data_IF_317858616341
#
_entry.id   IF_317858616341
#
_cell.length_a   1.000
_cell.length_b   1.000
_cell.length_c   1.000
_cell.angle_alpha   90.00
_cell.angle_beta   90.00
_cell.angle_gamma   90.00
#
_symmetry.space_group_name_H-M   'P 1'
#
loop_
_entity.id
_entity.type
_entity.pdbx_description
1 polymer ?
#
# COMPACT_ATOMS: atom_id res chain seq x y z
N UNK A 1 1.54 -15.76 -3.95
CA UNK A 1 2.84 -16.28 -4.89
C UNK A 1 3.53 -15.11 -4.52
N UNK A 2 5.13 -15.46 -4.45
CA UNK A 2 5.83 -14.75 -3.48
C UNK A 2 5.95 -13.72 -4.89
N UNK A 3 6.15 -12.43 -4.32
CA UNK A 3 6.87 -11.08 -5.60
C UNK A 3 7.57 -9.92 -4.78
N UNK A 4 8.66 -9.57 -5.34
CA UNK A 4 9.53 -8.87 -5.29
C UNK A 4 9.16 -7.46 -5.94
N UNK A 5 8.78 -6.44 -5.41
CA UNK A 5 8.04 -5.36 -5.60
C UNK A 5 9.17 -4.09 -5.04
N UNK A 6 8.97 -2.76 -5.08
CA UNK A 6 9.30 -1.85 -4.24
C UNK A 6 9.25 -1.86 -2.97
N UNK A 7 8.48 -2.31 -2.52
CA UNK A 7 8.40 -2.32 -0.92
C UNK A 7 9.15 -3.01 -0.11
N UNK A 8 10.08 -4.15 -0.57
CA UNK A 8 10.96 -4.78 -0.09
C UNK A 8 12.01 -3.44 0.51
N UNK A 9 12.37 -3.22 -0.91
CA UNK A 9 13.51 -1.64 -0.31
C UNK A 9 13.07 -0.69 0.73
N UNK A 10 11.41 -0.53 0.01
CA UNK A 10 11.21 0.84 1.10
C UNK A 10 10.62 0.43 2.69
N UNK A 11 10.15 -0.76 2.53
CA UNK A 11 10.08 -1.31 4.00
C UNK A 11 11.21 -1.39 4.85
N UNK A 12 12.35 -2.58 4.48
CA UNK A 12 13.41 -1.73 5.08
C UNK A 12 14.02 -0.57 5.34
N UNK A 13 14.10 0.19 4.12
CA UNK A 13 14.37 1.56 4.62
C UNK A 13 14.05 2.19 5.62
N UNK A 14 12.44 1.84 5.59
CA UNK A 14 12.07 2.88 6.52
C UNK A 14 12.07 2.22 8.26
N UNK A 15 12.04 0.56 8.00
CA UNK A 15 12.03 -0.11 9.39
C UNK A 15 13.40 -0.78 9.98
N UNK A 16 14.05 -0.73 9.19
CA UNK A 16 15.58 -1.45 9.70
C UNK A 16 15.45 -3.03 9.61
N UNK A 17 14.51 -3.43 9.03
CA UNK A 17 14.17 -5.08 9.16
C UNK A 17 14.52 -5.89 8.33
N UNK A 18 15.89 -6.61 8.17
CA UNK A 18 16.73 -7.12 7.10
C UNK A 18 16.03 -8.27 6.69
N UNK A 19 15.02 -9.23 7.30
CA UNK A 19 14.15 -10.04 6.66
C UNK A 19 12.66 -9.75 6.22
N UNK A 20 12.40 -9.62 4.78
CA UNK A 20 11.24 -8.90 4.65
C UNK A 20 10.82 -10.16 3.20
N UNK A 21 9.70 -10.66 3.38
CA UNK A 21 9.17 -11.44 2.32
C UNK A 21 7.80 -10.92 2.11
N UNK A 22 7.15 -10.69 0.89
CA UNK A 22 5.66 -10.06 0.19
C UNK A 22 5.72 -11.20 -0.41
N UNK A 23 3.88 -11.22 -0.17
CA UNK A 23 3.52 -12.50 -1.22
C UNK A 23 2.31 -11.66 -1.20
N UNK A 24 1.41 -11.79 -2.97
CA UNK A 24 0.51 -11.24 -3.44
C UNK A 24 -0.59 -12.46 -3.70
N UNK A 25 -1.45 -12.22 -3.51
CA UNK A 25 -2.78 -13.11 -3.43
C UNK A 25 -3.91 -12.46 -4.54
N UNK A 26 -4.40 -12.74 -5.58
CA UNK A 26 -5.08 -12.00 -6.88
C UNK A 26 -6.63 -13.00 -6.82
N UNK A 27 -7.69 -12.05 -6.25
CA UNK A 27 -9.00 -12.80 -6.65
C UNK A 27 -9.78 -12.61 -7.80
N UNK A 28 -10.68 -13.15 -8.35
CA UNK A 28 -11.78 -12.20 -9.44
C UNK A 28 -10.54 -12.60 -10.88
N UNK A 29 -11.39 -11.78 -11.97
CA UNK A 29 -10.36 -11.38 -13.32
C UNK A 29 -9.60 -10.41 -12.86
N UNK A 30 -8.60 -10.13 -12.21
CA UNK A 30 -8.06 -8.99 -11.93
C UNK A 30 -6.72 -8.86 -12.87
N UNK A 31 -6.31 -10.27 -13.77
CA UNK A 31 -5.42 -10.17 -14.50
C UNK A 31 -6.58 -10.74 -15.69
N UNK A 32 -6.79 -10.26 -16.31
CA UNK A 32 -7.46 -10.71 -18.04
C UNK A 32 -6.48 -11.52 -18.24
N UNK A 33 -6.68 -12.67 -19.05
CA UNK A 33 -6.35 -13.41 -19.89
C UNK A 33 -6.34 -12.87 -21.52
N UNK A 34 -5.18 -12.86 -22.03
CA UNK A 34 -5.12 -12.71 -23.66
C UNK A 34 -4.47 -11.59 -24.12
N UNK A 35 -5.00 -10.83 -25.06
CA UNK A 35 -4.31 -9.97 -25.73
C UNK A 35 -4.35 -8.33 -25.10
N UNK A 36 -3.11 -8.43 -24.72
CA UNK A 36 -2.88 -6.96 -23.61
C UNK A 36 -3.39 -6.02 -24.65
N UNK A 37 -3.28 -5.55 -25.84
CA UNK A 37 -3.71 -4.49 -26.39
C UNK A 37 -4.82 -4.18 -26.67
N UNK A 38 -5.87 -4.88 -26.38
CA UNK A 38 -7.28 -5.12 -26.39
C UNK A 38 -7.85 -4.81 -25.04
N UNK A 39 -7.18 -4.53 -24.18
CA UNK A 39 -7.60 -4.56 -22.72
C UNK A 39 -7.68 -2.88 -22.79
N UNK A 40 -8.63 -2.78 -21.86
CA UNK A 40 -9.30 -1.11 -21.49
C UNK A 40 -7.71 -0.71 -20.46
N UNK A 41 -8.10 0.61 -20.86
CA UNK A 41 -6.51 1.42 -19.70
C UNK A 41 -6.64 1.14 -18.28
N UNK A 42 -7.71 0.78 -17.92
CA UNK A 42 -7.73 0.69 -16.27
C UNK A 42 -9.15 -0.48 -15.90
N UNK A 43 -9.41 -0.52 -14.82
CA UNK A 43 -10.69 -0.84 -14.36
C UNK A 43 -11.89 0.37 -14.47
N UNK A 44 -12.86 -0.18 -14.77
CA UNK A 44 -14.00 0.90 -14.79
C UNK A 44 -14.27 1.14 -13.54
N UNK A 45 -15.17 2.48 -13.24
CA UNK A 45 -15.73 2.99 -11.57
C UNK A 45 -16.18 1.91 -11.33
N UNK A 46 -17.12 1.20 -11.64
CA UNK A 46 -18.14 0.11 -11.14
C UNK A 46 -17.25 -0.93 -10.38
N UNK A 47 -16.01 -1.25 -11.47
CA UNK A 47 -15.36 -2.61 -11.15
C UNK A 47 -14.30 -1.98 -9.76
N UNK A 48 -13.78 -0.79 -9.92
CA UNK A 48 -13.37 0.04 -8.55
C UNK A 48 -13.96 0.05 -7.47
N UNK A 49 -15.41 0.56 -7.62
CA UNK A 49 -16.31 0.34 -6.18
C UNK A 49 -16.11 -0.80 -5.66
N UNK A 50 -16.69 -2.03 -6.74
CA UNK A 50 -16.44 -3.40 -6.18
C UNK A 50 -15.91 -4.38 -5.34
N UNK A 51 -14.75 -3.76 -5.73
CA UNK A 51 -13.58 -4.20 -5.50
C UNK A 51 -12.18 -3.67 -4.24
N UNK A 52 -12.03 -3.68 -2.65
CA UNK A 52 -11.45 -2.62 -2.27
C UNK A 52 -10.11 -3.64 -2.17
N UNK A 53 -9.06 -2.87 -2.07
CA UNK A 53 -7.56 -3.65 -1.71
C UNK A 53 -7.21 -3.62 -0.21
N UNK A 54 -6.77 -5.22 0.13
CA UNK A 54 -6.18 -5.12 1.49
C UNK A 54 -4.93 -5.97 1.47
N UNK A 55 -3.85 -5.11 2.41
CA UNK A 55 -2.99 -5.64 2.74
C UNK A 55 -2.83 -6.58 4.45
N UNK A 56 -1.94 -7.16 4.65
CA UNK A 56 -1.85 -7.59 5.84
C UNK A 56 0.35 -7.64 6.21
N UNK A 57 0.42 -6.94 7.39
CA UNK A 57 1.89 -7.11 7.98
C UNK A 57 1.70 -7.96 8.92
N UNK A 58 2.98 -8.56 9.30
CA UNK A 58 3.09 -9.47 10.35
C UNK A 58 4.15 -9.23 10.38
N UNK A 59 4.58 -9.51 11.88
CA UNK A 59 6.26 -8.93 12.38
C UNK A 59 6.66 -9.70 13.04
N UNK A 60 7.65 -10.46 13.23
CA UNK A 60 7.85 -11.14 14.45
C UNK A 60 9.12 -11.09 14.85
N UNK A 61 9.00 -10.58 16.18
CA UNK A 61 10.30 -9.89 17.31
C UNK A 61 11.35 -11.23 17.56
N UNK A 62 12.41 -10.97 17.69
CA UNK A 62 13.65 -11.75 18.42
C UNK A 62 13.12 -12.64 19.26
N UNK A 63 12.31 -12.56 20.06
CA UNK A 63 11.98 -12.93 21.36
C UNK A 63 10.73 -14.04 20.74
N UNK A 64 10.16 -14.12 19.65
CA UNK A 64 9.16 -14.79 18.78
C UNK A 64 7.81 -13.89 19.28
N UNK A 65 7.78 -12.69 19.85
CA UNK A 65 6.39 -12.10 19.38
C UNK A 65 5.88 -11.94 18.56
N UNK A 66 4.71 -11.59 17.99
CA UNK A 66 4.00 -11.61 16.88
C UNK A 66 3.46 -10.43 16.79
N UNK A 67 3.76 -9.32 15.68
CA UNK A 67 2.62 -8.26 16.03
C UNK A 67 1.80 -8.34 14.67
N UNK A 68 0.60 -8.34 14.11
CA UNK A 68 0.28 -8.42 12.94
C UNK A 68 -1.24 -6.90 12.82
N UNK A 69 -1.15 -6.14 11.10
CA UNK A 69 -2.06 -5.03 10.88
C UNK A 69 -2.69 -5.41 10.09
N UNK A 70 -3.40 -4.95 9.75
CA UNK A 70 -4.52 -5.28 8.38
C UNK A 70 -5.02 -3.78 8.00
N UNK A 71 -4.07 -3.40 6.77
CA UNK A 71 -5.31 -2.45 6.18
C UNK A 71 -6.16 -2.71 4.99
N UNK A 72 -6.92 -2.18 5.18
CA UNK A 72 -8.58 -1.87 4.06
C UNK A 72 -8.40 -0.60 3.29
N UNK A 73 -8.55 -0.42 1.96
CA UNK A 73 -8.31 1.00 1.18
C UNK A 73 -9.51 0.30 0.61
N UNK A 74 -10.22 1.51 -0.45
CA UNK A 74 -10.66 1.79 -1.66
C UNK A 74 -9.60 0.82 -2.27
N UNK A 75 -10.58 0.52 -3.73
CA UNK A 75 -9.21 0.24 -5.16
C UNK A 75 -7.92 0.45 -5.27
N UNK A 76 -6.99 0.05 -5.21
CA UNK A 76 -5.59 0.89 -5.55
C UNK A 76 -5.82 1.53 -6.55
N UNK A 77 -6.13 1.46 -7.77
CA UNK A 77 -6.58 2.57 -8.72
C UNK A 77 -7.28 4.43 -8.50
N UNK A 78 -7.93 4.01 -7.30
CA UNK A 78 -8.53 5.16 -6.48
C UNK A 78 -7.68 5.62 -5.66
N UNK A 79 -7.50 4.77 -4.70
CA UNK A 79 -6.60 5.20 -3.00
C UNK A 79 -5.19 5.95 -4.13
N UNK A 80 -4.60 5.29 -4.87
CA UNK A 80 -3.34 5.68 -5.39
C UNK A 80 -3.41 7.26 -5.68
N UNK A 81 -4.29 7.74 -6.74
CA UNK A 81 -4.18 9.80 -6.50
C UNK A 81 -4.40 9.94 -5.45
N UNK A 82 -5.77 9.39 -4.25
CA UNK A 82 -6.08 10.35 -3.53
C UNK A 82 -4.92 10.57 -2.03
N UNK A 83 -4.03 9.25 -2.44
CA UNK A 83 -2.48 9.27 -1.44
C UNK A 83 -1.76 10.40 -1.90
N UNK A 84 -1.47 10.45 -3.48
CA UNK A 84 -0.57 11.07 -3.99
C UNK A 84 -1.29 12.86 -3.82
N UNK A 85 -2.16 13.47 -3.72
CA UNK A 85 -2.62 14.62 -3.71
C UNK A 85 -2.23 14.73 -2.31
N UNK A 86 -3.08 14.14 -1.15
CA UNK A 86 -2.63 14.45 -0.11
C UNK A 86 -1.46 14.65 0.66
N UNK A 87 -0.18 13.67 -0.43
CA UNK A 87 1.07 13.91 0.15
C UNK A 87 1.96 15.13 -0.57
N UNK A 88 1.08 15.59 -1.80
CA UNK A 88 1.71 16.74 -2.35
C UNK A 88 0.97 17.77 -1.84
N UNK A 89 -0.08 18.29 -1.11
CA UNK A 89 -0.68 19.18 -0.02
C UNK A 89 0.34 19.40 1.25
N UNK A 90 0.38 18.29 1.64
CA UNK A 90 1.15 18.03 3.19
C UNK A 90 2.83 18.77 2.65
N UNK A 91 3.77 17.84 1.75
CA UNK A 91 4.57 18.59 1.26
C UNK A 91 4.16 20.63 1.15
N UNK A 92 3.92 20.45 0.32
CA UNK A 92 3.15 22.32 0.05
C UNK A 92 3.11 23.09 1.46
N UNK A 93 2.27 22.47 1.88
CA UNK A 93 2.76 22.65 3.75
C UNK A 93 3.59 22.99 4.52
N UNK A 94 4.76 22.80 3.81
CA UNK A 94 5.90 21.62 4.66
C UNK A 94 6.86 21.02 5.11
N UNK A 95 5.73 19.74 5.20
CA UNK A 95 5.78 18.61 5.45
C UNK A 95 6.71 17.46 4.92
N UNK A 96 8.00 17.99 4.75
CA UNK A 96 8.85 17.29 4.15
C UNK A 96 10.54 16.71 4.98
N UNK A 97 10.75 16.02 4.26
CA UNK A 97 12.40 15.41 4.87
C UNK A 97 13.48 15.77 3.19
N UNK A 98 14.70 15.93 3.85
CA UNK A 98 15.50 16.04 2.93
C UNK A 98 15.88 14.63 1.87
N UNK A 99 16.20 14.48 0.90
CA UNK A 99 16.62 13.08 0.17
C UNK A 99 15.47 12.21 0.14
N UNK A 100 15.70 10.50 -0.14
CA UNK A 100 14.70 9.72 -0.23
C UNK A 100 14.58 9.77 1.22
N UNK A 101 13.15 9.63 1.10
CA UNK A 101 11.79 9.46 2.29
C UNK A 101 10.61 8.63 1.89
N UNK A 102 10.58 8.04 2.19
CA UNK A 102 8.84 6.76 2.41
C UNK A 102 7.83 7.55 2.74
N UNK A 103 6.36 7.63 2.47
CA UNK A 103 5.20 8.75 3.01
C UNK A 103 5.18 8.32 4.58
N UNK A 104 5.44 7.20 5.11
CA UNK A 104 4.90 7.05 6.65
C UNK A 104 6.55 7.97 7.52
N UNK A 105 7.48 7.95 6.82
CA UNK A 105 8.69 8.98 7.15
C UNK A 105 8.40 10.06 7.34
N UNK A 106 7.83 10.88 6.09
CA UNK A 106 7.74 12.18 6.36
C UNK A 106 6.35 12.47 6.83
N UNK A 107 5.56 11.72 6.90
CA UNK A 107 3.47 11.69 7.31
C UNK A 107 3.84 11.11 8.84
N UNK A 108 4.12 9.91 9.50
CA UNK A 108 4.28 9.25 10.46
C UNK A 108 2.89 8.10 9.82
N UNK A 109 2.69 7.35 10.94
CA UNK A 109 2.00 5.95 10.46
C UNK A 109 0.75 6.48 10.64
N UNK A 110 0.05 7.20 10.85
CA UNK A 110 -1.52 7.77 10.88
C UNK A 110 -1.51 8.31 9.04
N UNK A 111 -0.37 8.42 7.93
CA UNK A 111 -0.83 8.96 7.23
C UNK A 111 -2.15 8.46 6.05
N UNK A 112 -2.06 6.76 6.47
CA UNK A 112 -3.08 5.90 5.00
C UNK A 112 -4.15 6.19 5.90
N UNK A 113 -4.18 6.53 6.96
CA UNK A 113 -5.98 6.64 7.47
C UNK A 113 -6.33 7.97 7.41
N UNK A 114 -5.83 8.61 6.59
CA UNK A 114 -6.05 10.59 6.22
C UNK A 114 -7.10 9.61 5.30
N UNK A 115 -6.53 8.70 4.20
CA UNK A 115 -7.00 8.83 2.99
C UNK A 115 -8.74 8.19 3.12
N UNK A 116 -9.31 8.91 3.01
CA UNK A 116 -10.92 8.15 2.99
C UNK A 116 -10.88 6.78 2.50
N UNK A 117 -12.27 5.89 3.51
CA UNK A 117 -12.05 4.86 3.20
C UNK A 117 -11.18 3.50 3.27
N UNK A 118 -10.13 4.00 4.07
CA UNK A 118 -9.03 3.18 4.86
C UNK A 118 -8.88 2.97 6.33
N UNK A 119 -9.32 1.79 6.60
CA UNK A 119 -8.78 1.41 7.69
C UNK A 119 -7.99 0.45 8.28
N UNK A 120 -7.69 0.88 9.39
CA UNK A 120 -5.86 0.05 10.16
C UNK A 120 -6.53 -0.79 11.44
N UNK A 121 -6.17 -2.00 11.53
CA UNK A 121 -6.68 -2.75 12.35
C UNK A 121 -5.58 -3.21 13.12
N UNK A 122 -5.01 -3.57 14.14
CA UNK A 122 -4.33 -4.29 14.73
C UNK A 122 -4.32 -5.49 15.59
N UNK A 123 -3.45 -6.30 15.38
CA UNK A 123 -4.23 -8.01 16.37
C UNK A 123 -2.61 -7.96 17.13
#
# INVERSE_FOLDING_TARGET
>A
MPLSFGDLVTGWHSTGIPNIAMFVHISGDAFPEGDLSKLPDGPTQAQREAHRARAVVEVTGVDGAVARSVIETVNGYSYTPLAAVEAARRVLEGERLSGFATPANVFGDGFAERIEGTLITDF
#
